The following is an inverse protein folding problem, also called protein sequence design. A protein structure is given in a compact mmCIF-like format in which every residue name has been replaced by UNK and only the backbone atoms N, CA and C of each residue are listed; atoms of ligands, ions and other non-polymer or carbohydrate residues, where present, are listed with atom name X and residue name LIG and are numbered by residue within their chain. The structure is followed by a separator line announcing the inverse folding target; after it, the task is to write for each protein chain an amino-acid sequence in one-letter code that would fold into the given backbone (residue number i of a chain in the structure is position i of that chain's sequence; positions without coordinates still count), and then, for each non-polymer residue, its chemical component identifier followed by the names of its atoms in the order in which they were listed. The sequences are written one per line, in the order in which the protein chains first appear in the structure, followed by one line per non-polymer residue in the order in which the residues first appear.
data_IF_119878666213
#
_entry.id   IF_119878666213
#
_cell.length_a   1.000
_cell.length_b   1.000
_cell.length_c   1.000
_cell.angle_alpha   90.00
_cell.angle_beta   90.00
_cell.angle_gamma   90.00
#
_symmetry.space_group_name_H-M   'P 1'
#
loop_
_entity.id
_entity.type
_entity.pdbx_description
1 polymer ?
#
# COMPACT_ATOMS: atom_id res chain seq x y z
N UNK A 1 -132.56 -26.52 43.70
CA UNK A 1 -131.93 -25.82 43.37
C UNK A 1 -130.28 -25.93 42.93
N UNK A 2 -130.13 -26.64 43.98
CA UNK A 2 -128.55 -27.52 43.82
C UNK A 2 -128.54 -28.34 42.94
N UNK A 3 -128.89 -29.05 42.17
CA UNK A 3 -128.67 -29.83 40.61
C UNK A 3 -128.48 -28.40 39.67
N UNK A 4 -129.43 -27.70 39.57
CA UNK A 4 -128.97 -26.82 38.39
C UNK A 4 -127.90 -26.05 38.73
N UNK A 5 -127.33 -25.69 39.78
CA UNK A 5 -126.41 -25.20 40.00
C UNK A 5 -124.82 -25.49 39.16
N UNK A 6 -125.00 -27.41 39.71
CA UNK A 6 -123.92 -27.99 39.85
C UNK A 6 -123.74 -28.19 38.18
N UNK A 7 -124.97 -28.25 37.55
CA UNK A 7 -125.00 -28.01 35.85
C UNK A 7 -124.50 -27.22 35.39
N UNK A 8 -124.96 -25.88 35.38
CA UNK A 8 -124.08 -24.48 35.43
C UNK A 8 -122.79 -24.12 35.79
N UNK A 9 -122.10 -25.15 36.83
CA UNK A 9 -120.92 -25.35 36.47
C UNK A 9 -119.99 -26.25 36.11
N UNK A 10 -120.74 -27.39 35.80
CA UNK A 10 -120.36 -27.84 34.74
C UNK A 10 -120.05 -27.18 33.43
N UNK A 11 -120.92 -26.96 32.87
CA UNK A 11 -121.26 -25.77 32.07
C UNK A 11 -120.24 -24.76 31.68
N UNK A 12 -119.59 -24.31 32.56
CA UNK A 12 -118.89 -23.03 32.54
C UNK A 12 -117.70 -23.78 32.90
N UNK A 13 -117.20 -25.14 33.41
CA UNK A 13 -116.16 -25.10 33.51
C UNK A 13 -115.71 -25.73 31.88
N UNK A 14 -116.43 -26.54 31.68
CA UNK A 14 -116.59 -26.97 30.07
C UNK A 14 -115.83 -25.59 28.91
N UNK A 15 -116.74 -24.47 29.20
CA UNK A 15 -116.13 -23.41 28.32
C UNK A 15 -114.96 -23.06 28.59
N UNK A 16 -114.93 -22.80 30.35
CA UNK A 16 -113.07 -22.36 30.13
C UNK A 16 -112.25 -23.45 29.41
N UNK A 17 -112.29 -24.83 30.12
CA UNK A 17 -111.16 -25.60 29.41
C UNK A 17 -111.43 -25.45 27.77
N UNK A 18 -112.71 -25.25 26.97
CA UNK A 18 -112.41 -24.98 25.73
C UNK A 18 -111.71 -23.73 25.25
N UNK A 19 -111.82 -22.75 26.36
CA UNK A 19 -110.72 -21.60 25.97
C UNK A 19 -109.54 -21.96 26.28
N UNK A 20 -109.48 -22.52 27.15
CA UNK A 20 -107.98 -22.78 27.66
C UNK A 20 -106.97 -23.80 26.23
N UNK A 21 -108.14 -24.65 25.60
CA UNK A 21 -107.27 -25.33 24.68
C UNK A 21 -107.07 -24.38 23.31
N UNK A 22 -108.12 -23.50 22.98
CA UNK A 22 -108.01 -23.09 21.90
C UNK A 22 -107.20 -21.82 21.54
N UNK A 23 -106.90 -21.05 23.19
CA UNK A 23 -104.91 -20.13 23.34
C UNK A 23 -104.43 -20.48 23.71
N UNK A 24 -103.86 -22.01 23.72
CA UNK A 24 -103.00 -22.94 23.81
C UNK A 24 -102.57 -23.28 22.23
N UNK A 25 -103.48 -23.41 21.45
CA UNK A 25 -103.23 -23.92 20.28
C UNK A 25 -103.37 -22.81 19.32
N UNK A 26 -103.44 -21.16 19.85
CA UNK A 26 -103.07 -20.15 19.33
C UNK A 26 -102.00 -19.36 19.51
N UNK A 27 -101.59 -19.82 20.79
CA UNK A 27 -99.87 -19.81 21.22
C UNK A 27 -99.09 -20.11 20.64
N UNK A 28 -99.58 -21.25 20.71
CA UNK A 28 -98.59 -22.54 20.68
C UNK A 28 -97.32 -22.38 19.66
N UNK A 29 -97.72 -21.76 18.62
CA UNK A 29 -96.62 -20.92 17.53
C UNK A 29 -95.63 -20.10 18.24
N UNK A 30 -96.08 -19.46 18.23
CA UNK A 30 -95.81 -18.55 19.38
C UNK A 30 -94.88 -18.45 20.69
N UNK A 31 -94.96 -19.32 21.38
CA UNK A 31 -94.14 -20.32 22.77
C UNK A 31 -92.67 -21.13 21.45
N UNK A 32 -93.09 -22.15 20.97
CA UNK A 32 -92.39 -22.29 20.11
C UNK A 32 -91.12 -21.93 19.43
N UNK A 33 -91.81 -20.74 18.81
CA UNK A 33 -90.60 -19.85 17.94
C UNK A 33 -89.77 -18.99 19.47
N UNK A 34 -90.05 -18.61 20.51
CA UNK A 34 -89.53 -17.88 21.47
C UNK A 34 -88.70 -18.70 21.87
N UNK A 35 -88.93 -20.49 22.78
CA UNK A 35 -88.20 -21.13 22.96
C UNK A 35 -86.86 -21.54 22.06
N UNK A 36 -87.15 -21.85 20.56
CA UNK A 36 -85.85 -21.93 19.60
C UNK A 36 -84.92 -20.54 19.29
N UNK A 37 -85.91 -19.31 19.99
CA UNK A 37 -84.64 -18.07 19.89
C UNK A 37 -84.08 -18.54 21.31
N UNK A 38 -85.06 -18.84 22.38
CA UNK A 38 -83.30 -18.82 23.13
C UNK A 38 -83.06 -19.92 23.23
N UNK A 39 -83.20 -21.30 22.79
CA UNK A 39 -82.30 -22.50 22.48
C UNK A 39 -80.96 -22.08 21.39
N UNK A 40 -81.44 -21.39 20.68
CA UNK A 40 -80.50 -20.59 19.41
C UNK A 40 -79.73 -19.75 20.10
N UNK A 41 -79.67 -18.98 20.40
CA UNK A 41 -78.95 -17.54 21.94
C UNK A 41 -78.26 -18.30 23.12
N UNK A 42 -78.49 -19.29 23.54
CA UNK A 42 -77.76 -20.05 24.61
C UNK A 42 -76.69 -21.45 23.66
N UNK A 43 -77.14 -21.98 22.88
CA UNK A 43 -76.05 -22.35 22.08
C UNK A 43 -75.03 -21.93 21.16
N UNK A 44 -75.42 -20.85 20.63
CA UNK A 44 -74.50 -19.62 20.06
C UNK A 44 -73.70 -19.01 21.56
N UNK A 45 -74.11 -18.80 22.46
CA UNK A 45 -73.37 -18.61 23.49
C UNK A 45 -72.19 -19.13 23.83
N UNK A 46 -72.78 -20.84 24.21
CA UNK A 46 -71.83 -21.53 24.67
C UNK A 46 -70.92 -21.99 23.66
N UNK A 47 -70.90 -21.99 22.34
CA UNK A 47 -69.83 -22.45 21.76
C UNK A 47 -68.82 -21.20 21.18
N UNK A 48 -69.30 -20.14 21.68
CA UNK A 48 -68.36 -18.48 21.66
C UNK A 48 -67.67 -18.52 22.93
N UNK A 49 -68.37 -18.66 24.10
CA UNK A 49 -67.77 -18.99 25.37
C UNK A 49 -66.51 -20.20 25.05
N UNK A 50 -66.82 -20.99 24.59
CA UNK A 50 -65.17 -22.19 24.70
C UNK A 50 -64.58 -21.93 23.99
N UNK A 51 -64.83 -21.40 22.60
CA UNK A 51 -64.08 -20.84 21.47
C UNK A 51 -62.97 -19.62 22.20
N UNK A 52 -63.68 -18.77 23.00
CA UNK A 52 -62.71 -18.17 23.56
C UNK A 52 -62.37 -18.81 24.49
N UNK A 53 -62.45 -19.62 25.52
CA UNK A 53 -61.66 -20.05 26.59
C UNK A 53 -60.53 -21.00 26.37
N UNK A 54 -60.27 -21.67 25.13
CA UNK A 54 -59.14 -22.42 24.12
C UNK A 54 -58.53 -20.97 23.70
N UNK A 55 -59.05 -20.50 22.64
CA UNK A 55 -58.38 -19.30 22.19
C UNK A 55 -57.73 -18.51 23.08
N UNK A 56 -57.76 -18.26 24.03
CA UNK A 56 -56.83 -17.63 25.45
C UNK A 56 -55.86 -18.61 25.94
N UNK A 57 -56.41 -19.73 25.88
CA UNK A 57 -55.27 -21.44 26.61
C UNK A 57 -54.15 -21.15 25.36
N UNK A 58 -54.76 -21.43 23.97
CA UNK A 58 -53.78 -21.35 23.08
C UNK A 58 -52.28 -20.82 22.96
N UNK A 59 -52.97 -19.17 22.79
CA UNK A 59 -52.33 -17.67 23.16
C UNK A 59 -51.56 -17.94 24.00
N UNK A 60 -51.73 -18.27 25.13
CA UNK A 60 -51.00 -18.09 26.55
C UNK A 60 -49.72 -19.38 26.33
N UNK A 61 -50.21 -20.30 25.72
CA UNK A 61 -49.33 -21.92 25.47
C UNK A 61 -48.23 -20.98 24.35
N UNK A 62 -48.75 -20.55 23.57
CA UNK A 62 -47.49 -20.06 22.79
C UNK A 62 -46.80 -18.91 23.16
N UNK A 63 -47.50 -18.21 23.89
CA UNK A 63 -46.37 -17.03 24.40
C UNK A 63 -45.35 -17.52 25.41
N UNK A 64 -45.88 -18.51 26.05
CA UNK A 64 -44.86 -19.26 27.01
C UNK A 64 -43.70 -19.95 26.09
N UNK A 65 -43.87 -20.70 25.08
CA UNK A 65 -43.20 -21.62 24.49
C UNK A 65 -42.13 -20.28 23.91
N UNK A 66 -42.58 -18.94 23.14
CA UNK A 66 -41.45 -18.49 22.75
C UNK A 66 -41.05 -17.78 24.09
N UNK A 67 -41.19 -17.12 24.78
CA UNK A 67 -40.62 -16.57 25.93
C UNK A 67 -39.44 -17.80 26.21
N UNK A 68 -40.22 -18.88 26.42
CA UNK A 68 -39.07 -19.80 26.81
C UNK A 68 -37.51 -20.11 25.61
N UNK A 69 -38.21 -20.17 24.19
CA UNK A 69 -37.11 -19.98 23.50
C UNK A 69 -36.20 -18.80 22.93
N UNK A 70 -36.79 -17.65 23.87
CA UNK A 70 -36.08 -16.69 23.69
C UNK A 70 -35.10 -16.22 25.03
N UNK A 71 -35.46 -16.92 26.22
CA UNK A 71 -34.82 -17.54 27.42
C UNK A 71 -33.53 -18.55 26.96
N UNK A 72 -33.72 -19.36 26.08
CA UNK A 72 -32.98 -20.57 25.94
C UNK A 72 -31.64 -19.78 24.67
N UNK A 73 -31.90 -18.87 23.94
CA UNK A 73 -31.02 -18.55 22.75
C UNK A 73 -30.22 -17.41 23.44
N UNK A 74 -30.92 -16.34 24.45
CA UNK A 74 -30.07 -15.31 25.26
C UNK A 74 -29.34 -16.09 26.22
N UNK A 75 -29.49 -16.83 26.48
CA UNK A 75 -28.60 -17.92 27.43
C UNK A 75 -27.10 -18.43 26.68
N UNK A 76 -27.87 -19.03 25.38
CA UNK A 76 -26.64 -19.60 24.68
C UNK A 76 -25.61 -18.84 23.87
N UNK A 77 -26.55 -17.37 23.08
CA UNK A 77 -25.58 -16.57 22.98
C UNK A 77 -24.84 -15.55 23.74
N UNK A 78 -25.14 -15.87 25.21
CA UNK A 78 -24.04 -14.84 26.26
C UNK A 78 -23.17 -16.28 26.59
N UNK A 79 -23.09 -17.45 26.69
CA UNK A 79 -22.23 -18.56 26.49
C UNK A 79 -21.07 -18.91 25.30
N UNK A 80 -21.61 -18.49 24.09
CA UNK A 80 -20.86 -18.02 22.91
C UNK A 80 -20.48 -16.84 23.26
N UNK A 81 -20.48 -15.48 23.25
CA UNK A 81 -19.79 -14.31 23.46
C UNK A 81 -18.60 -14.52 24.89
N UNK A 82 -18.99 -15.26 25.70
CA UNK A 82 -18.03 -15.65 26.74
C UNK A 82 -16.63 -16.20 26.31
N UNK A 83 -17.05 -17.69 25.68
CA UNK A 83 -16.17 -18.37 25.11
C UNK A 83 -15.60 -17.66 23.98
N UNK A 84 -16.03 -16.87 23.10
CA UNK A 84 -15.07 -15.79 21.75
C UNK A 84 -14.17 -15.10 22.90
N UNK A 85 -14.60 -14.34 23.95
CA UNK A 85 -14.00 -13.60 24.65
C UNK A 85 -12.58 -14.14 25.52
N UNK A 86 -13.01 -15.60 25.76
CA UNK A 86 -11.82 -16.06 26.68
C UNK A 86 -10.82 -16.40 25.47
N UNK A 87 -11.23 -17.19 23.97
CA UNK A 87 -10.31 -17.58 23.11
C UNK A 87 -9.33 -16.51 22.64
N UNK A 88 -9.77 -15.28 22.40
CA UNK A 88 -9.26 -13.69 22.25
C UNK A 88 -8.29 -13.75 22.74
N UNK A 89 -8.72 -13.72 24.35
CA UNK A 89 -8.13 -13.49 25.83
C UNK A 89 -6.41 -14.40 25.46
N UNK A 90 -6.92 -15.75 25.24
CA UNK A 90 -5.45 -16.43 25.43
C UNK A 90 -5.27 -16.48 23.88
N UNK A 91 -5.23 -16.34 22.95
CA UNK A 91 -4.53 -16.14 21.31
C UNK A 91 -3.76 -15.09 21.78
N UNK A 92 -4.07 -13.82 22.42
CA UNK A 92 -3.52 -12.35 22.58
C UNK A 92 -2.02 -12.55 23.37
N UNK A 93 -2.68 -12.69 24.62
CA UNK A 93 -1.19 -13.85 25.57
C UNK A 93 0.03 -15.15 25.14
N UNK A 94 -0.55 -15.83 24.61
CA UNK A 94 -0.05 -16.97 23.49
C UNK A 94 0.95 -16.05 22.52
N UNK A 95 0.46 -15.14 21.56
CA UNK A 95 1.13 -14.10 20.93
C UNK A 95 1.96 -13.34 21.30
N UNK A 96 1.45 -12.45 22.63
CA UNK A 96 2.87 -12.06 23.65
C UNK A 96 3.95 -12.79 23.66
N UNK A 97 3.75 -13.85 24.38
CA UNK A 97 4.81 -14.94 24.98
C UNK A 97 5.30 -15.41 23.85
N UNK A 98 4.99 -15.56 22.60
CA UNK A 98 5.57 -16.48 21.29
C UNK A 98 6.67 -15.15 20.28
N UNK A 99 6.19 -13.73 20.70
CA UNK A 99 6.96 -12.57 20.14
C UNK A 99 8.14 -12.20 20.74
N UNK A 100 7.86 -12.33 22.39
CA UNK A 100 9.32 -12.50 23.34
C UNK A 100 9.63 -13.28 23.19
N UNK A 101 9.44 -14.39 23.20
CA UNK A 101 10.03 -15.67 23.03
C UNK A 101 11.10 -15.56 21.73
N UNK A 102 10.37 -15.57 20.26
CA UNK A 102 11.53 -15.22 19.27
C UNK A 102 12.48 -14.01 19.44
N UNK A 103 11.87 -12.74 19.60
CA UNK A 103 12.83 -12.12 20.09
C UNK A 103 14.00 -12.46 20.44
N UNK A 104 13.76 -12.93 22.20
CA UNK A 104 14.96 -13.86 22.31
C UNK A 104 15.89 -14.64 22.19
N UNK A 105 15.22 -15.71 21.32
CA UNK A 105 15.69 -16.48 20.40
C UNK A 105 16.72 -15.73 19.09
N UNK A 106 16.17 -15.41 18.87
CA UNK A 106 16.63 -14.32 17.87
C UNK A 106 17.99 -13.34 18.29
N UNK A 107 18.00 -12.60 19.12
CA UNK A 107 19.05 -12.01 19.83
C UNK A 107 20.07 -13.14 20.54
N UNK A 108 19.72 -14.15 21.11
CA UNK A 108 20.70 -15.15 21.35
C UNK A 108 21.61 -16.37 20.87
N UNK A 109 20.20 -16.64 19.51
CA UNK A 109 20.99 -17.55 18.77
C UNK A 109 21.61 -17.50 17.33
N UNK A 110 20.94 -16.37 16.59
CA UNK A 110 20.42 -16.33 14.87
C UNK A 110 21.74 -14.37 15.34
N UNK A 111 21.25 -13.53 15.78
CA UNK A 111 21.79 -12.40 15.63
C UNK A 111 23.45 -11.94 16.96
N UNK A 112 24.24 -12.51 16.61
CA UNK A 112 25.14 -12.00 17.24
C UNK A 112 25.46 -10.46 16.75
N UNK A 113 25.47 -9.82 17.50
CA UNK A 113 25.58 -8.29 17.53
C UNK A 113 27.25 -8.06 17.05
N UNK A 114 27.71 -8.41 17.86
CA UNK A 114 29.44 -8.45 17.58
C UNK A 114 30.00 -9.40 16.65
N UNK A 115 29.50 -10.49 16.31
CA UNK A 115 30.10 -10.83 15.02
C UNK A 115 29.85 -10.14 13.89
N UNK A 116 28.52 -9.68 13.95
CA UNK A 116 28.31 -8.35 12.83
C UNK A 116 29.10 -7.15 12.56
N UNK A 117 28.98 -7.05 14.02
CA UNK A 117 29.80 -5.56 14.16
C UNK A 117 31.48 -5.65 13.60
N UNK A 118 32.16 -7.19 14.23
CA UNK A 118 33.71 -7.28 13.55
C UNK A 118 33.38 -7.29 12.27
N UNK A 119 32.68 -7.97 11.23
CA UNK A 119 32.15 -8.36 10.25
C UNK A 119 32.62 -7.25 9.12
N UNK A 120 31.34 -6.41 9.74
CA UNK A 120 31.51 -4.88 9.10
C UNK A 120 32.61 -4.15 9.15
N UNK A 121 33.57 -4.20 10.01
CA UNK A 121 34.88 -3.44 10.23
C UNK A 121 36.15 -3.99 9.54
N UNK A 122 36.07 -5.25 9.24
CA UNK A 122 36.69 -6.22 9.07
C UNK A 122 36.46 -6.07 6.75
N UNK A 123 35.25 -5.46 6.62
CA UNK A 123 34.70 -5.17 4.80
C UNK A 123 35.04 -3.94 4.89
N UNK A 124 35.29 -2.72 5.95
CA UNK A 124 35.58 -1.49 5.76
C UNK A 124 36.88 -1.56 5.34
N UNK A 125 37.72 -2.21 6.44
CA UNK A 125 39.18 -2.71 6.09
C UNK A 125 39.80 -2.81 4.64
N UNK A 126 39.18 -3.90 4.24
CA UNK A 126 39.54 -4.65 3.41
C UNK A 126 38.70 -3.77 1.65
N UNK A 127 37.82 -2.66 2.01
CA UNK A 127 37.38 -2.27 1.12
C UNK A 127 38.50 -0.81 1.14
N UNK A 128 38.86 -0.28 1.92
CA UNK A 128 40.14 0.53 1.57
C UNK A 128 41.14 0.09 1.33
N UNK A 129 41.64 -0.65 1.85
CA UNK A 129 42.92 -1.66 1.00
C UNK A 129 42.52 -1.50 -0.03
N UNK A 130 41.79 -2.05 -0.62
CA UNK A 130 41.61 -2.20 -2.51
C UNK A 130 41.58 -0.76 -2.96
N UNK A 131 40.87 0.46 -2.23
CA UNK A 131 40.67 1.06 -2.69
C UNK A 131 42.38 1.94 -2.99
N UNK A 132 42.84 2.36 -1.94
CA UNK A 132 44.50 2.30 -2.13
C UNK A 132 45.09 1.85 -3.01
N UNK A 133 44.82 0.42 -3.35
CA UNK A 133 45.85 -0.33 -4.35
C UNK A 133 45.17 0.16 -5.31
N UNK A 134 43.81 0.28 -5.69
CA UNK A 134 43.15 0.60 -7.38
C UNK A 134 43.88 1.84 -7.76
N UNK A 135 44.07 2.89 -6.68
CA UNK A 135 44.55 4.54 -6.64
C UNK A 135 45.95 4.44 -7.11
N UNK A 136 46.96 3.74 -6.01
CA UNK A 136 48.20 3.51 -6.71
C UNK A 136 48.39 3.10 -8.31
N UNK A 137 47.68 2.05 -8.53
CA UNK A 137 48.05 1.60 -9.83
C UNK A 137 47.52 2.64 -10.62
N UNK A 138 46.39 3.18 -10.83
CA UNK A 138 45.99 4.55 -11.39
C UNK A 138 46.91 5.34 -11.64
N UNK A 139 47.51 6.35 -10.57
CA UNK A 139 48.94 6.37 -10.68
C UNK A 139 50.24 5.82 -11.35
N UNK A 140 50.34 4.85 -10.97
CA UNK A 140 51.76 3.71 -11.89
C UNK A 140 51.09 4.45 -13.60
N UNK A 141 49.67 3.73 -13.98
CA UNK A 141 49.78 4.28 -15.29
C UNK A 141 49.31 5.32 -15.66
N UNK A 142 49.35 6.43 -15.10
CA UNK A 142 49.44 7.96 -15.50
C UNK A 142 50.72 8.13 -15.63
N UNK A 143 51.70 8.04 -14.55
CA UNK A 143 53.23 7.74 -14.68
C UNK A 143 53.80 7.24 -15.97
N UNK A 144 53.21 6.27 -16.22
CA UNK A 144 53.75 5.10 -17.35
C UNK A 144 53.44 5.86 -18.88
N UNK A 145 52.20 6.18 -18.98
CA UNK A 145 51.82 6.83 -20.00
C UNK A 145 52.18 8.34 -20.12
N UNK A 146 52.76 8.95 -19.46
CA UNK A 146 53.38 10.64 -19.34
C UNK A 146 54.91 9.96 -19.61
N UNK A 147 55.64 9.14 -19.49
CA UNK A 147 56.38 8.62 -20.04
C UNK A 147 56.75 8.03 -21.41
N UNK A 148 55.81 7.44 -22.07
CA UNK A 148 55.59 6.98 -23.11
C UNK A 148 55.25 8.15 -24.40
N UNK A 149 54.65 8.78 -23.79
CA UNK A 149 53.86 10.71 -24.70
C UNK A 149 55.38 10.92 -24.57
N UNK A 150 56.12 11.55 -23.70
CA UNK A 150 57.14 12.12 -24.08
C UNK A 150 58.02 11.55 -24.61
N UNK A 151 58.46 10.24 -24.65
CA UNK A 151 59.48 9.40 -25.35
C UNK A 151 58.98 9.89 -26.96
N UNK A 152 57.59 9.43 -26.96
CA UNK A 152 57.28 9.49 -28.39
C UNK A 152 57.14 11.25 -28.97
N UNK A 153 56.84 12.20 -28.24
CA UNK A 153 57.48 13.47 -28.47
C UNK A 153 58.91 13.69 -28.98
N UNK A 154 59.55 13.20 -28.23
CA UNK A 154 60.79 13.30 -28.10
C UNK A 154 61.65 12.73 -29.55
N UNK A 155 60.99 11.82 -29.98
CA UNK A 155 60.83 10.81 -31.28
C UNK A 155 60.94 11.61 -32.21
N UNK A 156 59.40 12.06 -31.96
CA UNK A 156 58.65 12.78 -33.45
C UNK A 156 59.87 13.73 -33.72
N UNK A 157 60.32 14.63 -32.57
CA UNK A 157 61.33 15.90 -32.62
C UNK A 157 62.64 15.59 -32.82
N UNK A 158 62.94 14.74 -32.95
CA UNK A 158 64.09 13.67 -33.27
C UNK A 158 64.14 13.44 -34.51
N UNK A 159 63.22 13.19 -35.16
CA UNK A 159 62.78 12.32 -36.43
C UNK A 159 62.83 13.65 -37.00
N UNK A 160 62.05 14.58 -37.27
CA UNK A 160 61.87 15.96 -37.70
C UNK A 160 63.18 16.95 -37.86
N UNK A 161 64.08 16.56 -36.88
CA UNK A 161 65.39 17.65 -36.83
C UNK A 161 66.34 17.02 -37.67
N UNK A 162 65.67 15.35 -37.53
CA UNK A 162 66.64 14.56 -39.24
C UNK A 162 66.70 14.74 -40.05
N UNK A 163 65.17 15.24 -40.23
CA UNK A 163 64.78 15.30 -41.52
C UNK A 163 65.11 16.87 -42.03
N UNK A 164 65.03 17.95 -41.33
CA UNK A 164 65.19 19.18 -41.33
C UNK A 164 66.60 19.69 -41.23
N UNK A 165 67.69 18.83 -40.91
CA UNK A 165 68.96 19.31 -40.99
C UNK A 165 69.92 19.55 -41.71
N UNK A 166 69.07 19.71 -43.09
CA UNK A 166 70.07 20.33 -44.39
C UNK A 166 69.35 21.74 -44.55
N UNK A 167 68.08 22.50 -43.60
CA UNK A 167 67.89 23.44 -43.46
C UNK A 167 68.65 24.75 -42.20
N UNK A 168 68.79 23.41 -41.77
CA UNK A 168 69.59 24.09 -40.32
C UNK A 168 71.07 23.41 -39.96
N UNK A 169 71.92 24.10 -40.00
CA UNK A 169 73.29 23.66 -39.85
C UNK A 169 73.38 22.70 -38.94
N UNK A 170 74.41 21.67 -39.48
CA UNK A 170 74.33 20.61 -38.31
C UNK A 170 76.32 20.52 -38.03
N UNK A 171 76.99 20.08 -37.34
CA UNK A 171 78.34 20.13 -36.98
C UNK A 171 78.83 19.66 -37.73
N UNK A 172 78.80 18.86 -38.83
CA UNK A 172 79.19 18.10 -39.62
C UNK A 172 79.25 18.96 -41.01
N UNK A 173 77.83 19.36 -42.13
CA UNK A 173 77.44 20.18 -42.79
C UNK A 173 77.02 21.19 -42.52
N UNK A 174 77.47 22.41 -43.53
CA UNK A 174 76.17 23.84 -43.30
C UNK A 174 74.77 23.45 -43.83
N UNK A 175 74.39 24.23 -43.73
CA UNK A 175 72.79 24.27 -43.97
C UNK A 175 72.38 25.32 -44.54
N UNK A 176 71.22 25.02 -45.89
CA UNK A 176 70.93 26.29 -46.90
C UNK A 176 70.92 27.34 -45.88
N UNK A 177 69.94 27.75 -44.97
CA UNK A 177 69.69 29.13 -44.15
C UNK A 177 70.95 29.82 -44.07
N UNK A 178 72.12 28.75 -43.80
CA UNK A 178 73.07 29.49 -43.12
C UNK A 178 74.02 29.90 -44.95
N UNK A 179 74.07 29.41 -45.37
CA UNK A 179 74.63 30.56 -46.62
C UNK A 179 73.75 31.78 -47.16
N UNK A 180 72.29 32.13 -46.76
CA UNK A 180 71.69 32.69 -47.37
C UNK A 180 72.10 34.01 -46.22
N UNK A 181 72.02 33.85 -44.76
CA UNK A 181 72.57 34.65 -43.83
C UNK A 181 73.64 35.19 -43.99
N UNK A 182 74.94 34.33 -44.95
CA UNK A 182 76.33 34.43 -44.81
C UNK A 182 76.17 35.83 -46.07
N UNK A 183 75.42 35.38 -47.17
CA UNK A 183 76.06 36.21 -48.47
C UNK A 183 75.10 37.41 -48.27
N UNK A 184 74.02 37.73 -47.13
CA UNK A 184 73.58 38.86 -46.83
C UNK A 184 74.65 39.91 -45.84
N UNK A 185 74.65 38.87 -44.67
CA UNK A 185 76.52 39.51 -44.10
C UNK A 185 77.69 40.04 -44.95
N UNK A 186 77.62 39.14 -46.04
CA UNK A 186 79.01 39.54 -47.13
C UNK A 186 78.57 40.96 -47.45
N UNK A 187 77.43 41.05 -48.09
CA UNK A 187 77.40 41.89 -49.11
C UNK A 187 77.11 43.18 -48.39
N UNK A 188 76.34 43.36 -46.91
CA UNK A 188 76.73 44.11 -46.11
C UNK A 188 78.17 44.74 -45.79
N UNK A 189 79.36 43.74 -45.57
CA UNK A 189 80.81 43.91 -45.79
C UNK A 189 81.40 44.95 -46.80
N UNK A 190 80.81 43.85 -47.70
CA UNK A 190 81.29 44.81 -49.16
C UNK A 190 80.99 45.79 -49.18
N UNK A 191 79.16 46.78 -48.71
CA UNK A 191 78.55 48.15 -49.04
C UNK A 191 79.74 48.46 -48.39
N UNK A 192 80.14 47.99 -46.94
CA UNK A 192 81.09 48.98 -46.20
C UNK A 192 82.54 48.98 -46.70
N UNK A 193 82.83 48.34 -47.10
CA UNK A 193 84.16 48.34 -47.72
C UNK A 193 84.62 49.27 -49.19
N UNK A 194 83.26 49.48 -49.84
CA UNK A 194 83.08 50.26 -51.11
C UNK A 194 83.06 51.25 -50.64
N UNK A 195 82.16 51.86 -49.52
CA UNK A 195 82.22 53.07 -49.04
C UNK A 195 83.27 53.76 -48.70
N UNK A 196 84.19 52.49 -48.03
CA UNK A 196 85.34 53.32 -47.49
C UNK A 196 86.49 53.32 -48.56
N UNK A 197 86.20 53.25 -49.71
CA UNK A 197 87.09 52.91 -51.13
C UNK A 197 86.71 54.32 -51.61
N UNK A 198 85.54 54.26 -51.63
CA UNK A 198 84.96 55.12 -52.78
C UNK A 198 85.36 57.23 -51.14
N UNK A 199 85.66 56.87 -50.37
CA UNK A 199 86.17 57.97 -49.35
C UNK A 199 87.74 57.96 -49.70
N UNK A 200 88.62 56.85 -50.23
CA UNK A 200 89.48 57.25 -50.42
C UNK A 200 90.22 58.25 -51.39
N UNK A 201 89.14 57.05 -52.74
CA UNK A 201 89.65 57.95 -54.05
C UNK A 201 89.38 59.45 -54.22
N UNK A 202 88.11 59.65 -53.46
CA UNK A 202 87.66 60.91 -53.01
C UNK A 202 88.89 61.85 -52.81
N UNK A 203 89.42 61.73 -51.81
CA UNK A 203 90.60 61.78 -50.99
C UNK A 203 92.21 61.91 -51.82
N UNK A 204 92.10 60.92 -52.80
CA UNK A 204 93.44 60.89 -53.70
C UNK A 204 92.96 61.97 -55.10
N UNK A 205 92.09 62.41 -55.73
CA UNK A 205 91.80 63.16 -56.09
C UNK A 205 91.16 64.39 -55.99
N UNK A 206 91.73 64.53 -54.79
CA UNK A 206 91.64 66.36 -54.29
C UNK A 206 92.74 66.30 -53.96
N UNK A 207 93.90 65.54 -53.84
CA UNK A 207 95.19 65.47 -53.55
C UNK A 207 96.35 65.85 -54.59
N UNK A 208 95.57 65.20 -55.88
CA UNK A 208 95.74 65.84 -57.14
C UNK A 208 96.05 67.08 -58.19
N UNK A 209 94.83 67.78 -57.44
CA UNK A 209 94.43 69.16 -57.61
C UNK A 209 95.27 69.56 -56.92
N UNK A 210 96.21 70.02 -56.24
CA UNK A 210 96.93 71.25 -55.56
C UNK A 210 98.64 71.13 -55.91
#
# INVERSE_FOLDING_TARGET
MEFVKLATQDSTLSKEYKSLIRDKEKNAGRERLAAITIQKCYRGYLTRRTYLVYKHFLKRAKDGINILACKFLLRKLKQHRLEQQAALYMSDNATKIQKVFRGYYSRKYIHDFFMRKREIIELDAHVKAQKGIMLQGIEEKRKKQLLHDNNVKDMKIHNAAKNLHHLVSTKAQRGVYNYRIENIIREQQEKIKNSSEKKKEKKNILNKKK
#
